data_IF_435617352750
#
_entry.id   IF_435617352750
#
_cell.length_a   1.000
_cell.length_b   1.000
_cell.length_c   1.000
_cell.angle_alpha   90.00
_cell.angle_beta   90.00
_cell.angle_gamma   90.00
#
_symmetry.space_group_name_H-M   'P 1'
#
loop_
_entity.id
_entity.type
_entity.pdbx_description
1 polymer ?
#
# COMPACT_ATOMS: atom_id res chain seq x y z
N UNK A 1 -29.32 -17.18 -8.68
CA UNK A 1 -27.84 -16.66 -9.20
C UNK A 1 -28.31 -16.58 -10.72
N UNK A 2 -27.57 -14.79 -10.63
CA UNK A 2 -27.21 -14.22 -11.91
C UNK A 2 -25.89 -13.93 -12.34
N UNK A 3 -25.51 -13.93 -13.31
CA UNK A 3 -24.32 -13.47 -13.43
C UNK A 3 -23.64 -12.01 -12.96
N UNK A 4 -25.06 -11.20 -13.52
CA UNK A 4 -25.04 -9.75 -12.21
C UNK A 4 -25.09 -10.28 -10.94
N UNK A 5 -25.10 -11.09 -10.56
CA UNK A 5 -24.85 -11.31 -8.80
C UNK A 5 -23.36 -11.38 -8.57
N UNK A 6 -22.50 -11.78 -9.19
CA UNK A 6 -21.17 -12.20 -9.19
C UNK A 6 -20.73 -10.70 -9.51
N UNK A 7 -20.77 -10.16 -10.92
CA UNK A 7 -20.14 -8.51 -10.98
C UNK A 7 -20.39 -7.56 -9.91
N UNK A 8 -21.72 -7.81 -9.31
CA UNK A 8 -21.50 -6.80 -7.94
C UNK A 8 -21.15 -6.79 -6.88
N UNK A 9 -21.03 -8.46 -6.64
CA UNK A 9 -20.24 -8.89 -5.54
C UNK A 9 -18.54 -8.40 -6.04
N UNK A 10 -17.65 -9.02 -6.66
CA UNK A 10 -16.93 -8.43 -7.27
C UNK A 10 -16.44 -7.16 -7.35
N UNK A 11 -17.46 -6.39 -7.25
CA UNK A 11 -17.25 -4.44 -7.39
C UNK A 11 -17.31 -4.19 -6.13
N UNK A 12 -18.09 -4.43 -4.96
CA UNK A 12 -18.58 -4.31 -3.88
C UNK A 12 -17.68 -3.90 -2.92
N UNK A 13 -16.87 -2.89 -2.32
CA UNK A 13 -16.29 -2.30 -2.16
C UNK A 13 -16.38 -0.98 -1.33
N UNK A 14 -15.93 -0.31 0.25
CA UNK A 14 -16.41 0.77 0.94
C UNK A 14 -14.69 1.67 1.04
N UNK A 15 -14.21 2.35 0.51
CA UNK A 15 -13.35 3.56 0.39
C UNK A 15 -13.01 4.06 1.50
N UNK A 16 -14.23 4.44 1.96
CA UNK A 16 -14.39 5.73 3.13
C UNK A 16 -13.61 5.09 4.72
N UNK A 17 -13.38 3.74 4.38
CA UNK A 17 -12.46 2.74 5.37
C UNK A 17 -11.36 2.52 5.18
N UNK A 18 -10.24 3.45 4.46
CA UNK A 18 -9.44 3.30 4.07
C UNK A 18 -8.56 5.24 4.01
N UNK A 19 -7.21 4.78 4.14
CA UNK A 19 -6.48 6.61 3.39
C UNK A 19 -5.83 5.55 2.15
N UNK A 20 -5.96 6.65 1.51
CA UNK A 20 -5.07 6.96 0.11
C UNK A 20 -3.40 7.00 0.34
N UNK A 21 -2.85 5.80 -0.27
CA UNK A 21 -1.77 5.72 -0.37
C UNK A 21 -1.17 6.58 -1.90
N UNK A 22 -0.27 7.36 -1.63
CA UNK A 22 0.40 7.97 -2.89
C UNK A 22 2.54 8.35 -2.91
N UNK A 23 3.04 8.13 -4.16
CA UNK A 23 4.34 8.12 -4.30
C UNK A 23 4.08 9.23 -5.43
N UNK A 24 4.69 10.49 -5.14
CA UNK A 24 4.75 11.73 -5.08
C UNK A 24 3.25 12.17 -5.33
N UNK A 25 2.63 12.74 -6.78
CA UNK A 25 1.52 12.79 -6.85
C UNK A 25 0.51 12.54 -7.13
N UNK A 26 1.34 11.07 -7.26
CA UNK A 26 0.35 9.66 -7.69
C UNK A 26 -0.52 8.83 -6.69
N UNK A 27 -1.87 8.83 -6.41
CA UNK A 27 -2.44 7.85 -5.88
C UNK A 27 -1.78 6.52 -6.35
N UNK A 28 -1.21 5.91 -5.39
CA UNK A 28 -1.29 4.25 -5.87
C UNK A 28 -1.84 2.86 -5.94
N UNK A 29 -2.60 3.32 -4.31
CA UNK A 29 -3.12 2.31 -3.81
C UNK A 29 -4.17 3.22 -2.57
N UNK A 30 -4.47 2.00 -1.16
CA UNK A 30 -5.43 2.29 -0.05
C UNK A 30 -4.53 1.82 0.67
N UNK A 31 -4.61 2.03 1.65
CA UNK A 31 -4.10 1.26 3.31
C UNK A 31 -5.32 1.26 4.17
N UNK A 32 -5.54 0.25 5.43
CA UNK A 32 -6.09 0.61 6.28
C UNK A 32 -6.07 1.29 7.26
N UNK A 33 -6.13 2.53 8.01
CA UNK A 33 -6.29 3.13 9.37
C UNK A 33 -4.99 2.66 10.18
N UNK A 34 -5.67 1.10 10.54
CA UNK A 34 -5.15 0.38 11.56
C UNK A 34 -3.68 -0.10 11.23
N UNK A 35 -3.05 -0.08 9.34
CA UNK A 35 -2.43 -0.61 9.19
C UNK A 35 -1.02 0.65 9.25
N UNK A 36 -1.81 1.36 8.87
CA UNK A 36 -0.45 2.81 9.44
C UNK A 36 -0.04 3.15 10.19
N UNK A 37 -0.22 2.34 11.33
CA UNK A 37 0.24 1.96 13.07
C UNK A 37 1.86 1.49 13.16
N UNK A 38 1.43 0.48 11.90
CA UNK A 38 2.83 -0.36 11.99
C UNK A 38 4.17 -0.19 10.90
N UNK A 39 3.35 1.23 9.97
CA UNK A 39 4.57 2.35 9.15
C UNK A 39 4.71 3.20 9.95
N UNK A 40 4.49 3.31 11.01
CA UNK A 40 5.05 4.89 11.70
C UNK A 40 6.35 4.54 12.21
N UNK A 41 6.70 3.69 12.03
CA UNK A 41 8.05 3.29 12.72
C UNK A 41 9.14 3.51 11.28
N UNK A 42 9.38 3.72 10.66
CA UNK A 42 9.87 4.08 9.51
C UNK A 42 9.57 5.61 8.91
N UNK A 43 9.65 6.23 9.58
CA UNK A 43 9.78 7.90 8.90
C UNK A 43 10.61 8.11 7.79
N UNK A 44 11.54 7.37 7.82
CA UNK A 44 12.55 7.22 6.95
C UNK A 44 11.86 6.88 5.24
N UNK A 45 10.88 6.22 4.90
CA UNK A 45 9.74 5.69 4.07
C UNK A 45 8.68 5.98 3.58
N UNK A 46 8.14 6.19 4.83
CA UNK A 46 7.07 7.00 4.58
C UNK A 46 6.45 8.14 5.67
N UNK A 47 6.09 9.33 4.99
CA UNK A 47 5.13 10.37 5.57
C UNK A 47 3.79 10.03 5.94
N UNK A 48 3.56 9.70 7.15
CA UNK A 48 1.83 9.39 7.01
C UNK A 48 0.92 10.41 8.29
N UNK A 49 -0.12 11.40 7.53
CA UNK A 49 -0.85 11.72 7.75
C UNK A 49 -2.49 11.05 8.16
N UNK A 50 -3.09 11.83 8.89
CA UNK A 50 -4.23 11.12 8.87
C UNK A 50 -5.14 10.92 8.03
N UNK A 51 -5.19 11.79 6.80
CA UNK A 51 -5.66 11.77 5.60
C UNK A 51 -5.08 10.89 4.28
N UNK A 52 -3.89 11.09 4.43
CA UNK A 52 -2.87 10.21 3.35
C UNK A 52 -1.67 9.86 3.75
N UNK A 53 -1.18 8.74 3.27
CA UNK A 53 0.35 8.22 3.54
C UNK A 53 0.95 8.43 2.38
N UNK A 54 2.45 9.00 2.08
CA UNK A 54 2.94 9.10 1.11
C UNK A 54 4.33 8.01 0.91
N UNK A 55 5.15 8.06 0.35
CA UNK A 55 6.34 7.47 -0.08
C UNK A 55 7.55 8.78 0.50
N UNK A 56 8.45 8.60 1.18
CA UNK A 56 9.24 9.73 1.58
C UNK A 56 9.74 10.20 0.00
N UNK A 57 9.93 11.56 -0.08
CA UNK A 57 10.61 12.09 -1.40
C UNK A 57 11.76 11.93 -1.73
N UNK A 58 12.53 12.27 -0.57
CA UNK A 58 13.71 11.28 -0.39
C UNK A 58 14.66 9.98 -1.02
N UNK A 59 13.52 9.29 -1.42
CA UNK A 59 13.41 8.10 -2.05
C UNK A 59 13.34 8.26 -3.51
N UNK A 60 14.58 8.73 -4.23
CA UNK A 60 14.30 8.75 -5.50
C UNK A 60 14.25 8.34 -7.05
N UNK A 61 14.71 7.61 -6.59
CA UNK A 61 14.31 6.09 -8.06
C UNK A 61 13.73 5.08 -7.34
N UNK A 62 13.18 4.42 -8.83
CA UNK A 62 12.19 3.15 -8.60
C UNK A 62 13.58 1.83 -7.69
N UNK A 63 14.56 2.07 -8.10
CA UNK A 63 15.24 0.71 -6.92
C UNK A 63 15.26 1.32 -5.44
N UNK A 64 15.68 2.20 -5.55
CA UNK A 64 15.15 2.76 -3.56
C UNK A 64 14.17 2.28 -2.93
N UNK A 65 12.72 3.09 -3.82
CA UNK A 65 11.49 2.35 -3.14
C UNK A 65 11.37 0.87 -3.38
N UNK A 66 11.59 0.52 -4.06
CA UNK A 66 11.73 -1.21 -4.61
C UNK A 66 12.29 -1.97 -2.77
N UNK A 67 13.63 -1.27 -2.84
CA UNK A 67 14.14 -2.25 -1.72
C UNK A 67 13.89 -1.71 -0.41
N UNK A 68 13.39 -0.45 -0.19
CA UNK A 68 13.21 -0.09 0.81
C UNK A 68 11.50 -0.22 1.34
N UNK A 69 10.48 -0.60 0.26
CA UNK A 69 9.53 -1.46 0.52
C UNK A 69 9.99 -3.22 0.69
N UNK A 70 10.70 -3.70 0.16
CA UNK A 70 10.73 -4.99 0.41
C UNK A 70 11.78 -5.54 1.50
N UNK A 71 12.17 -4.55 2.17
CA UNK A 71 13.10 -4.63 3.29
C UNK A 71 11.78 -4.31 4.33
N UNK A 72 11.29 -3.80 4.41
CA UNK A 72 9.80 -3.42 5.13
C UNK A 72 8.93 -4.56 5.15
N UNK A 73 8.28 -5.27 4.14
CA UNK A 73 7.37 -6.28 3.99
C UNK A 73 7.95 -6.77 4.91
N UNK A 74 9.39 -7.87 4.20
CA UNK A 74 10.26 -8.99 5.07
C UNK A 74 10.33 -8.57 6.09
N UNK A 75 10.57 -7.30 7.30
CA UNK A 75 9.65 -7.15 8.65
C UNK A 75 8.34 -7.34 8.91
N UNK A 76 7.57 -6.60 8.32
CA UNK A 76 6.16 -7.08 8.49
C UNK A 76 5.93 -8.17 8.70
N UNK A 77 6.11 -9.15 7.69
CA UNK A 77 6.05 -10.88 7.67
C UNK A 77 6.49 -11.15 8.99
N UNK A 78 7.73 -10.92 8.97
CA UNK A 78 8.85 -11.13 10.51
C UNK A 78 7.76 -10.97 11.54
N UNK A 79 6.89 -10.01 11.93
CA UNK A 79 6.40 -9.55 12.93
C UNK A 79 4.80 -10.38 12.93
N UNK A 80 4.61 -10.99 11.71
CA UNK A 80 3.01 -11.25 11.87
C UNK A 80 1.93 -10.42 11.15
N UNK A 81 2.60 -9.39 10.62
CA UNK A 81 1.30 -8.11 10.56
C UNK A 81 0.84 -8.80 8.92
N UNK A 82 1.49 -9.33 8.36
CA UNK A 82 1.50 -9.45 6.80
C UNK A 82 1.87 -10.82 6.79
N UNK A 83 0.88 -12.02 6.19
CA UNK A 83 0.61 -13.31 6.85
C UNK A 83 2.04 -13.99 6.15
N UNK A 84 2.27 -13.32 4.32
CA UNK A 84 3.20 -14.25 3.86
C UNK A 84 3.86 -13.48 2.82
N UNK A 85 5.45 -13.93 2.29
CA UNK A 85 5.90 -13.17 1.58
C UNK A 85 6.38 -14.28 0.22
N UNK A 86 5.54 -13.97 -1.31
CA UNK A 86 5.43 -14.79 -1.86
C UNK A 86 6.52 -14.66 -2.88
N UNK A 87 7.82 -13.82 -2.77
CA UNK A 87 8.76 -13.76 -3.89
C UNK A 87 8.64 -12.94 -5.18
N UNK A 88 7.17 -12.84 -5.65
CA UNK A 88 7.09 -12.43 -7.23
C UNK A 88 7.01 -10.98 -6.95
N UNK A 89 7.88 -9.91 -7.47
CA UNK A 89 7.82 -8.51 -7.50
C UNK A 89 6.65 -8.26 -8.24
N UNK A 90 5.50 -7.28 -8.01
CA UNK A 90 4.77 -6.80 -9.02
C UNK A 90 4.79 -5.18 -9.12
N UNK A 91 4.46 -4.87 -10.53
CA UNK A 91 4.87 -3.55 -10.94
C UNK A 91 3.84 -2.52 -10.15
N UNK A 92 3.75 -1.42 -9.29
CA UNK A 92 3.01 -0.61 -8.94
C UNK A 92 3.22 0.76 -9.80
N UNK A 93 1.67 0.83 -9.92
CA UNK A 93 1.80 2.10 -11.23
C UNK A 93 0.09 2.82 -10.68
N UNK A 94 -0.05 4.30 -10.40
CA UNK A 94 -0.94 4.97 -10.60
C UNK A 94 -2.08 4.04 -11.64
N UNK A 95 -3.61 4.10 -11.47
CA UNK A 95 -4.81 3.36 -11.39
C UNK A 95 -5.01 4.67 -13.19
N UNK A 96 -4.58 5.27 -13.36
CA UNK A 96 -4.61 6.38 -14.59
C UNK A 96 -3.82 5.89 -15.96
N UNK A 97 -4.48 4.46 -16.69
CA UNK A 97 -4.14 4.28 -17.48
C UNK A 97 -5.28 4.02 -18.48
#
# INVERSE_FOLDING_TARGET
MSYLNHIRQLNTHDLAAFVPWHIGEQRVGWLRPSFLEHLRRWPAVFDIDTDHVALNPALADFSERSAALARISRALVADGVIKHWHGEPYVVTASSR
#
